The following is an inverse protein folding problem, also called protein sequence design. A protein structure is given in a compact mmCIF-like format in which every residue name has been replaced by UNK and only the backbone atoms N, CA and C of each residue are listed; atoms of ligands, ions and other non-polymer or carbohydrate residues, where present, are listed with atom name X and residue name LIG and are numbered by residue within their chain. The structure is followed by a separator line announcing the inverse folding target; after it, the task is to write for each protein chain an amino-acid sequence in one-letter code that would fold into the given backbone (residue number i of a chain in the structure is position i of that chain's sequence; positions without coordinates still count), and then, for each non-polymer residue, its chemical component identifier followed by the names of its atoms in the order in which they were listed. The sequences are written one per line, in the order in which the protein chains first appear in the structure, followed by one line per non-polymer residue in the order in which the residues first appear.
data_IF_385822394959
#
_entry.id   IF_385822394959
#
_cell.length_a   1.000
_cell.length_b   1.000
_cell.length_c   1.000
_cell.angle_alpha   90.00
_cell.angle_beta   90.00
_cell.angle_gamma   90.00
#
_symmetry.space_group_name_H-M   'P 1'
#
loop_
_entity.id
_entity.type
_entity.pdbx_description
1 polymer ?
#
# COMPACT_ATOMS: atom_id res chain seq x y z
N UNK A 1 -39.09 0.95 11.43
CA UNK A 1 -37.57 0.40 11.37
C UNK A 1 -36.96 1.98 11.45
N UNK A 2 -35.91 2.12 11.99
CA UNK A 2 -35.23 3.54 12.63
C UNK A 2 -34.55 4.15 11.22
N UNK A 3 -34.28 3.43 9.58
CA UNK A 3 -33.48 3.94 8.53
C UNK A 3 -34.90 4.58 7.87
N UNK A 4 -36.07 4.41 7.84
CA UNK A 4 -37.01 4.69 7.13
C UNK A 4 -37.60 6.24 8.01
N UNK A 5 -37.78 5.71 9.34
CA UNK A 5 -37.73 7.39 11.00
C UNK A 5 -36.67 8.75 10.21
N UNK A 6 -35.34 8.26 10.02
CA UNK A 6 -34.31 9.01 9.41
C UNK A 6 -34.73 9.23 8.26
N UNK A 7 -34.77 9.15 7.30
CA UNK A 7 -35.33 9.11 5.90
C UNK A 7 -36.73 10.37 5.79
N UNK A 8 -37.39 10.43 6.74
CA UNK A 8 -38.82 11.16 7.13
C UNK A 8 -37.99 12.44 7.94
N UNK A 9 -37.38 11.97 8.68
CA UNK A 9 -37.08 13.44 9.54
C UNK A 9 -36.14 14.17 8.57
N UNK A 10 -35.10 13.19 7.59
CA UNK A 10 -34.21 14.17 6.70
C UNK A 10 -35.48 15.08 5.73
N UNK A 11 -36.44 14.30 5.23
CA UNK A 11 -37.30 14.91 4.21
C UNK A 11 -38.02 16.00 4.42
N UNK A 12 -38.44 16.16 5.95
CA UNK A 12 -38.57 17.62 6.70
C UNK A 12 -37.40 18.59 7.46
N UNK A 13 -36.52 18.39 6.42
CA UNK A 13 -35.48 19.33 6.70
C UNK A 13 -34.80 19.27 8.70
N UNK A 14 -35.40 17.78 9.12
CA UNK A 14 -34.49 18.05 10.46
C UNK A 14 -33.58 16.81 10.41
N UNK A 15 -32.35 17.39 11.01
CA UNK A 15 -30.62 16.65 11.03
C UNK A 15 -30.68 15.74 12.24
N UNK A 16 -30.32 14.56 12.69
CA UNK A 16 -30.03 13.97 13.56
C UNK A 16 -28.56 13.46 13.70
N UNK A 17 -28.02 13.26 15.05
CA UNK A 17 -26.34 13.29 15.37
C UNK A 17 -26.21 12.54 16.60
N UNK A 18 -25.24 11.77 16.33
CA UNK A 18 -24.93 11.27 17.42
C UNK A 18 -23.73 12.85 18.23
N UNK A 19 -23.45 12.92 19.81
CA UNK A 19 -22.62 13.17 20.57
C UNK A 19 -21.77 12.25 21.55
N UNK A 20 -21.24 11.55 21.27
CA UNK A 20 -21.54 10.55 22.60
C UNK A 20 -22.71 9.81 22.62
N UNK A 21 -23.02 9.63 23.91
CA UNK A 21 -24.37 9.26 24.40
C UNK A 21 -25.16 10.11 24.54
N UNK A 22 -25.52 11.48 23.96
CA UNK A 22 -26.50 12.14 23.43
C UNK A 22 -26.59 12.23 21.58
N UNK A 23 -28.51 12.58 21.91
CA UNK A 23 -28.88 12.43 20.22
C UNK A 23 -28.82 13.58 20.42
N UNK A 24 -28.53 14.65 18.73
CA UNK A 24 -28.40 16.14 18.86
C UNK A 24 -29.22 16.34 17.44
N UNK A 25 -30.31 17.18 17.51
CA UNK A 25 -30.84 17.64 16.29
C UNK A 25 -30.90 19.09 15.98
N UNK A 26 -30.89 19.46 14.81
CA UNK A 26 -31.58 20.78 14.44
C UNK A 26 -32.74 20.70 13.56
N UNK A 27 -33.48 21.28 13.80
CA UNK A 27 -34.93 21.76 12.76
C UNK A 27 -35.12 22.86 12.14
N UNK A 28 -35.53 22.79 11.49
CA UNK A 28 -36.59 24.49 11.23
C UNK A 28 -37.32 24.72 12.41
N UNK A 29 -37.87 26.03 12.32
CA UNK A 29 -38.65 26.48 13.24
C UNK A 29 -39.91 26.14 12.90
N UNK A 30 -40.87 25.34 13.79
CA UNK A 30 -42.28 24.97 14.20
C UNK A 30 -41.95 23.80 13.51
N UNK A 31 -40.91 23.00 12.67
CA UNK A 31 -41.14 21.68 12.03
C UNK A 31 -41.03 20.57 13.49
N UNK A 32 -40.65 20.74 14.00
CA UNK A 32 -39.95 19.61 15.65
C UNK A 32 -41.28 19.59 16.49
N UNK A 33 -42.34 19.20 16.39
CA UNK A 33 -43.61 18.95 17.28
C UNK A 33 -43.22 18.02 18.41
N UNK A 34 -43.93 18.14 19.25
CA UNK A 34 -44.03 17.38 20.47
C UNK A 34 -43.69 15.99 20.45
N UNK A 35 -44.56 15.57 19.34
CA UNK A 35 -45.03 14.15 19.14
C UNK A 35 -43.79 13.40 18.33
N UNK A 36 -43.05 14.40 17.07
CA UNK A 36 -41.94 14.12 16.69
C UNK A 36 -40.74 13.89 17.44
N UNK A 37 -40.55 14.94 18.92
CA UNK A 37 -39.77 15.10 20.21
C UNK A 37 -40.09 13.63 21.29
N UNK A 38 -41.02 13.41 21.12
CA UNK A 38 -41.57 11.98 21.88
C UNK A 38 -40.84 10.78 21.40
N UNK A 39 -41.46 10.77 19.92
CA UNK A 39 -40.69 9.76 18.92
C UNK A 39 -39.12 9.41 19.42
N UNK A 40 -38.48 10.66 19.00
CA UNK A 40 -37.05 10.88 19.26
C UNK A 40 -36.55 10.33 20.33
N UNK A 41 -37.29 10.84 21.72
CA UNK A 41 -36.99 10.12 22.73
C UNK A 41 -37.09 8.42 23.38
N UNK A 42 -38.20 8.32 22.50
CA UNK A 42 -38.44 6.49 23.13
C UNK A 42 -37.79 5.99 21.86
N UNK A 43 -37.25 6.28 20.97
CA UNK A 43 -35.95 5.34 20.11
C UNK A 43 -34.67 6.27 19.77
N UNK A 44 -34.58 7.04 21.43
CA UNK A 44 -33.03 7.16 21.40
C UNK A 44 -31.72 6.21 21.29
N UNK A 45 -32.11 5.01 21.97
CA UNK A 45 -30.97 4.25 22.15
C UNK A 45 -30.95 3.27 20.81
N UNK A 46 -31.98 3.21 19.85
CA UNK A 46 -31.85 2.55 18.18
C UNK A 46 -31.43 3.69 17.55
N UNK A 47 -31.94 4.48 17.58
CA UNK A 47 -31.12 5.52 16.51
C UNK A 47 -29.86 5.89 16.92
N UNK A 48 -29.13 6.22 18.40
CA UNK A 48 -27.55 6.16 18.29
C UNK A 48 -26.89 5.09 17.82
N UNK A 49 -27.11 3.54 18.18
CA UNK A 49 -26.81 2.71 17.91
C UNK A 49 -26.40 2.48 16.36
N UNK A 50 -27.71 2.55 15.18
CA UNK A 50 -27.97 2.98 13.81
C UNK A 50 -26.80 3.81 13.93
N UNK A 51 -26.97 5.01 14.58
CA UNK A 51 -26.40 6.12 14.18
C UNK A 51 -24.50 6.16 14.52
N UNK A 52 -24.24 5.49 15.78
CA UNK A 52 -22.90 4.72 15.68
C UNK A 52 -22.42 3.33 14.25
N UNK A 53 -23.57 2.70 14.24
CA UNK A 53 -22.97 1.10 13.37
C UNK A 53 -23.05 2.05 11.66
N UNK A 54 -23.50 3.30 11.43
CA UNK A 54 -23.50 3.93 9.94
C UNK A 54 -22.33 4.90 10.09
N UNK A 55 -21.91 5.54 11.60
CA UNK A 55 -20.43 6.21 11.33
C UNK A 55 -19.31 5.35 11.72
N UNK A 56 -20.04 3.93 12.17
CA UNK A 56 -18.82 2.97 12.36
C UNK A 56 -18.07 2.48 10.78
N UNK A 57 -19.09 2.38 9.86
CA UNK A 57 -19.32 2.04 8.58
C UNK A 57 -19.10 2.80 7.57
N UNK A 58 -18.78 4.22 8.01
CA UNK A 58 -18.63 5.48 7.38
C UNK A 58 -16.68 5.77 7.95
N UNK A 59 -16.57 5.20 8.65
CA UNK A 59 -15.59 5.74 9.54
C UNK A 59 -14.53 4.26 9.13
N UNK A 60 -15.28 2.84 8.80
CA UNK A 60 -14.89 2.07 8.20
C UNK A 60 -13.98 2.60 6.45
N UNK A 61 -13.20 3.12 6.75
CA UNK A 61 -12.27 3.40 5.87
C UNK A 61 -12.61 2.84 4.66
N UNK A 62 -12.38 3.42 3.76
CA UNK A 62 -12.28 2.62 2.64
C UNK A 62 -10.63 2.65 2.03
N UNK A 63 -10.51 0.86 2.46
CA UNK A 63 -8.88 0.52 2.72
C UNK A 63 -8.95 0.14 1.48
N UNK A 64 -10.17 -0.32 0.36
CA UNK A 64 -9.91 -0.66 -0.78
C UNK A 64 -10.54 0.82 -1.92
N UNK A 65 -9.03 1.26 -2.15
CA UNK A 65 -9.23 2.18 -3.32
C UNK A 65 -9.67 1.59 -4.91
N UNK A 66 -10.49 1.77 -5.52
CA UNK A 66 -10.56 1.66 -6.77
C UNK A 66 -9.42 2.23 -7.92
N UNK A 67 -8.61 1.61 -8.53
CA UNK A 67 -7.96 1.70 -9.48
C UNK A 67 -8.41 2.02 -11.03
N UNK A 68 -8.56 0.50 -10.99
CA UNK A 68 -9.57 0.00 -11.88
C UNK A 68 -10.96 -0.55 -11.77
N UNK A 69 -11.85 -0.62 -11.16
CA UNK A 69 -12.84 -1.58 -10.61
C UNK A 69 -13.65 -2.40 -11.89
N UNK A 70 -13.77 -2.17 -13.01
CA UNK A 70 -13.95 -3.16 -14.28
C UNK A 70 -13.76 -4.54 -13.89
N UNK A 71 -14.52 -5.11 -14.66
CA UNK A 71 -14.01 -6.74 -15.14
C UNK A 71 -14.51 -7.51 -14.42
N UNK A 72 -14.49 -8.73 -14.88
CA UNK A 72 -15.00 -10.11 -14.02
C UNK A 72 -13.94 -11.08 -13.67
N UNK A 73 -12.65 -10.77 -14.00
CA UNK A 73 -11.70 -11.46 -13.18
C UNK A 73 -11.39 -11.21 -12.06
N UNK A 74 -11.08 -12.34 -11.06
CA UNK A 74 -10.56 -12.23 -9.75
C UNK A 74 -9.85 -11.37 -9.48
N UNK A 75 -10.08 -10.29 -8.72
CA UNK A 75 -9.76 -8.74 -8.45
C UNK A 75 -8.13 -9.10 -7.84
N UNK A 76 -7.67 -8.07 -8.02
CA UNK A 76 -6.35 -7.87 -7.81
C UNK A 76 -6.18 -6.44 -6.57
N UNK A 77 -5.65 -6.92 -5.26
CA UNK A 77 -5.89 -6.25 -3.85
C UNK A 77 -4.13 -5.77 -3.53
N UNK A 78 -3.88 -4.64 -4.43
CA UNK A 78 -2.51 -4.31 -4.16
C UNK A 78 -1.79 -3.35 -2.89
N UNK A 79 -1.12 -4.02 -2.12
CA UNK A 79 -0.15 -3.56 -1.10
C UNK A 79 0.65 -2.45 -1.19
N UNK A 80 0.79 -1.10 -1.04
CA UNK A 80 1.34 -0.10 -1.29
C UNK A 80 2.68 -0.08 -0.93
N UNK A 81 3.77 0.50 -1.23
CA UNK A 81 5.04 0.96 -0.75
C UNK A 81 5.76 1.35 0.68
N UNK A 82 6.20 1.74 1.53
CA UNK A 82 6.45 1.98 2.66
C UNK A 82 5.78 3.33 3.04
N UNK A 83 5.13 4.43 2.02
CA UNK A 83 4.40 5.41 2.01
C UNK A 83 3.18 5.18 2.35
N UNK A 84 2.99 4.19 2.16
CA UNK A 84 1.27 3.80 2.02
C UNK A 84 0.21 4.49 0.63
N UNK A 85 1.14 4.64 -0.55
CA UNK A 85 0.26 5.43 -1.70
C UNK A 85 -0.24 4.52 -2.77
N UNK A 86 -1.21 4.28 -2.53
CA UNK A 86 -1.61 3.35 -3.42
C UNK A 86 -1.86 3.79 -4.80
N UNK A 87 -1.13 4.51 -5.26
CA UNK A 87 -1.29 5.26 -6.32
C UNK A 87 -0.04 4.84 -7.56
N UNK A 88 0.73 3.93 -6.11
CA UNK A 88 2.13 3.44 -7.19
C UNK A 88 1.62 2.38 -8.04
N UNK A 89 0.36 2.31 -7.91
CA UNK A 89 -0.10 0.89 -9.43
C UNK A 89 -0.64 1.03 -10.19
N UNK A 90 -0.80 2.46 -10.10
CA UNK A 90 -2.40 3.48 -11.56
C UNK A 90 -1.91 3.35 -12.56
N UNK A 91 -0.14 2.74 -12.81
CA UNK A 91 0.06 2.70 -14.48
C UNK A 91 0.25 1.24 -14.78
N UNK A 92 0.16 0.58 -13.70
CA UNK A 92 0.29 -0.91 -13.65
C UNK A 92 -1.21 -1.54 -13.96
N UNK A 93 -2.35 -0.93 -13.40
CA UNK A 93 -3.63 -1.10 -13.24
C UNK A 93 -4.11 -0.58 -14.83
N UNK A 94 -3.93 0.53 -15.32
CA UNK A 94 -4.18 0.50 -16.29
C UNK A 94 -3.62 -0.39 -17.68
N UNK A 95 -2.90 -0.69 -17.42
CA UNK A 95 -1.90 -1.79 -18.42
C UNK A 95 -2.11 -3.00 -18.19
N UNK A 96 -2.98 -3.54 -17.38
CA UNK A 96 -2.99 -5.24 -16.82
C UNK A 96 -4.16 -5.95 -17.68
N UNK A 97 -4.89 -4.80 -18.63
CA UNK A 97 -6.58 -4.73 -19.32
C UNK A 97 -7.67 -4.26 -18.80
N UNK A 98 -8.71 -4.04 -19.22
CA UNK A 98 -10.18 -3.78 -18.65
C UNK A 98 -11.20 -4.66 -17.98
N UNK A 99 -10.40 -6.03 -18.06
CA UNK A 99 -11.26 -7.16 -17.77
C UNK A 99 -10.67 -7.72 -16.42
N UNK A 100 -9.43 -6.87 -15.64
CA UNK A 100 -8.75 -7.33 -15.07
C UNK A 100 -9.35 -6.23 -13.48
N UNK A 101 -10.08 -6.20 -12.60
CA UNK A 101 -10.21 -5.49 -11.47
C UNK A 101 -9.23 -5.17 -10.45
N UNK A 102 -8.99 -3.99 -10.10
CA UNK A 102 -7.20 -3.50 -9.14
C UNK A 102 -8.02 -2.36 -8.38
N UNK A 103 -7.54 -2.88 -7.22
CA UNK A 103 -7.67 -1.96 -5.98
C UNK A 103 -6.62 -2.40 -5.34
N UNK A 104 -6.20 -0.43 -4.57
CA UNK A 104 -5.13 -0.50 -3.80
C UNK A 104 -5.90 -0.17 -2.36
N UNK A 105 -4.69 -0.79 -1.85
CA UNK A 105 -5.02 -1.19 0.12
C UNK A 105 -4.32 -0.41 0.75
N UNK A 106 -5.10 0.95 1.21
CA UNK A 106 -5.19 1.82 1.95
C UNK A 106 -4.42 1.89 3.25
N UNK A 107 -3.22 1.90 3.99
CA UNK A 107 -3.37 1.86 5.18
C UNK A 107 -3.79 2.51 6.34
N UNK A 108 -4.55 2.02 7.60
CA UNK A 108 -5.14 3.00 8.43
C UNK A 108 -3.66 4.32 8.92
N UNK A 109 -4.33 5.59 8.90
CA UNK A 109 -3.23 6.54 9.53
C UNK A 109 -2.83 7.42 8.56
N UNK A 110 -3.22 7.38 7.02
CA UNK A 110 -3.47 8.36 6.32
C UNK A 110 -3.82 9.44 6.53
N UNK A 111 -5.13 9.35 7.04
CA UNK A 111 -6.06 9.96 7.22
C UNK A 111 -6.05 11.15 8.63
N UNK A 112 -4.81 11.18 9.00
CA UNK A 112 -4.43 12.09 9.98
C UNK A 112 -4.96 11.98 11.48
N UNK A 113 -6.24 10.99 11.42
CA UNK A 113 -6.98 10.63 12.67
C UNK A 113 -6.48 9.39 13.24
N UNK A 114 -6.07 7.79 12.56
CA UNK A 114 -5.50 7.22 12.96
C UNK A 114 -3.95 6.66 13.53
N UNK A 115 -3.71 5.74 14.18
CA UNK A 115 -2.27 5.29 14.05
C UNK A 115 -2.02 4.52 13.24
N UNK A 116 -0.14 4.47 12.60
CA UNK A 116 -0.57 3.79 11.66
C UNK A 116 -0.34 2.53 12.55
N UNK A 117 -0.57 1.16 11.91
CA UNK A 117 -0.70 -0.18 12.34
C UNK A 117 1.17 -0.41 12.44
N UNK A 118 1.68 -0.69 13.56
CA UNK A 118 3.30 -1.68 13.94
C UNK A 118 3.76 -2.58 13.68
N UNK A 119 2.64 -3.63 13.38
CA UNK A 119 3.18 -5.17 12.66
C UNK A 119 2.59 -5.66 11.33
N UNK A 120 2.99 -6.28 10.88
CA UNK A 120 2.70 -6.93 9.21
C UNK A 120 1.46 -7.60 9.94
N UNK A 121 1.34 -8.61 10.78
CA UNK A 121 0.20 -9.06 10.99
C UNK A 121 -1.09 -8.45 11.52
N UNK A 122 -1.23 -7.38 12.22
CA UNK A 122 -2.14 -6.89 12.61
C UNK A 122 -2.56 -5.86 11.34
N UNK A 123 -1.65 -5.26 10.38
CA UNK A 123 -2.36 -5.09 8.94
C UNK A 123 -2.48 -5.60 8.08
N UNK A 124 -2.31 -6.99 7.75
CA UNK A 124 -3.09 -8.16 6.96
C UNK A 124 -4.14 -8.91 7.41
N UNK A 125 -4.51 -8.56 9.32
CA UNK A 125 -5.16 -9.01 9.47
C UNK A 125 -6.77 -7.88 9.25
N UNK A 126 -6.00 -6.90 9.45
CA UNK A 126 -7.07 -5.63 8.87
C UNK A 126 -7.42 -5.46 7.39
N UNK A 127 -6.25 -5.64 6.14
CA UNK A 127 -6.50 -6.14 5.30
C UNK A 127 -8.24 -6.89 4.91
N UNK A 128 -7.63 -8.18 5.34
CA UNK A 128 -8.26 -9.72 5.20
C UNK A 128 -9.64 -9.15 5.58
N UNK A 129 -9.83 -8.22 6.58
CA UNK A 129 -11.40 -7.80 7.07
C UNK A 129 -11.81 -6.95 5.81
N UNK A 130 -11.21 -6.11 5.67
CA UNK A 130 -12.06 -5.13 4.67
C UNK A 130 -11.74 -6.03 2.97
N UNK A 131 -10.85 -6.79 2.80
CA UNK A 131 -11.43 -7.55 1.46
C UNK A 131 -12.77 -8.18 1.48
N UNK A 132 -12.51 -9.11 2.96
CA UNK A 132 -13.86 -10.18 3.29
C UNK A 132 -15.29 -9.08 3.21
N UNK A 133 -15.11 -8.12 3.73
CA UNK A 133 -16.48 -7.27 3.57
C UNK A 133 -16.68 -6.87 2.69
N UNK A 134 -15.78 -6.40 2.00
CA UNK A 134 -16.38 -6.25 0.20
C UNK A 134 -16.41 -7.40 -0.88
N UNK A 135 -15.91 -8.31 -0.81
CA UNK A 135 -15.99 -9.49 -1.11
C UNK A 135 -15.41 -10.69 -0.69
N UNK A 136 -17.08 -10.97 -0.58
CA UNK A 136 -16.87 -12.52 1.19
C UNK A 136 -16.19 -14.19 0.12
N UNK A 137 -15.96 -13.71 -1.26
CA UNK A 137 -15.75 -14.98 -1.76
C UNK A 137 -14.60 -14.95 -2.66
N UNK A 138 -13.26 -15.90 -2.66
CA UNK A 138 -12.41 -15.56 -3.20
C UNK A 138 -12.91 -16.36 -4.82
N UNK A 139 -12.10 -16.56 -5.51
CA UNK A 139 -10.45 -16.50 -5.26
C UNK A 139 -9.98 -14.91 -5.59
N UNK A 140 -8.66 -14.65 -4.93
CA UNK A 140 -8.31 -13.22 -4.89
C UNK A 140 -6.98 -13.43 -5.01
N UNK A 141 -6.46 -12.54 -5.73
CA UNK A 141 -5.35 -12.17 -6.50
C UNK A 141 -4.66 -10.89 -5.33
N UNK A 142 -3.17 -10.69 -4.68
CA UNK A 142 -2.93 -10.13 -4.13
C UNK A 142 -1.41 -9.27 -4.12
N UNK A 143 -1.29 -8.55 -4.52
CA UNK A 143 -0.13 -8.17 -4.77
C UNK A 143 0.52 -7.16 -4.10
N UNK A 144 1.92 -6.84 -3.73
CA UNK A 144 2.46 -6.31 -2.90
C UNK A 144 3.81 -5.80 -3.43
N UNK A 145 4.05 -4.12 -3.38
CA UNK A 145 4.99 -3.12 -3.80
C UNK A 145 6.30 -2.88 -3.14
N UNK A 146 7.25 -3.36 -3.34
CA UNK A 146 8.47 -2.69 -2.31
C UNK A 146 8.39 -3.24 -0.90
N UNK A 147 8.45 -2.39 0.15
CA UNK A 147 7.54 -2.90 1.47
C UNK A 147 6.38 -3.57 1.80
N UNK A 148 5.49 -3.02 0.84
CA UNK A 148 4.12 -3.62 0.71
C UNK A 148 4.22 -5.27 0.67
N UNK A 149 5.28 -6.15 -0.14
CA UNK A 149 5.58 -7.40 -0.36
C UNK A 149 5.59 -8.04 1.04
N UNK A 150 6.18 -7.43 2.20
CA UNK A 150 5.87 -7.98 3.04
C UNK A 150 4.52 -8.22 3.81
N UNK A 151 3.71 -7.46 3.74
CA UNK A 151 2.50 -7.44 4.24
C UNK A 151 1.49 -8.11 2.80
N UNK A 152 1.87 -8.36 2.08
CA UNK A 152 1.01 -8.55 1.27
C UNK A 152 1.29 -10.04 1.14
N UNK A 153 2.71 -10.54 1.52
CA UNK A 153 2.57 -11.82 1.23
C UNK A 153 2.02 -12.20 2.79
N UNK A 154 1.98 -11.52 3.66
CA UNK A 154 0.89 -12.18 5.29
C UNK A 154 -0.29 -11.84 5.11
N UNK A 155 -0.39 -10.88 4.03
CA UNK A 155 -2.38 -11.13 4.06
C UNK A 155 -2.79 -12.13 2.66
N UNK A 156 -1.72 -12.79 2.13
CA UNK A 156 -2.10 -13.94 1.58
C UNK A 156 -2.39 -15.18 2.43
N UNK A 157 -1.28 -15.32 3.29
CA UNK A 157 -1.19 -16.58 3.71
C UNK A 157 -2.47 -16.41 5.08
N UNK A 158 -2.96 -14.91 5.81
CA UNK A 158 -3.95 -14.61 6.66
C UNK A 158 -5.13 -15.36 5.61
N UNK A 159 -5.51 -14.71 4.75
CA UNK A 159 -6.57 -15.38 4.24
C UNK A 159 -6.80 -16.66 3.85
N UNK A 160 -5.52 -17.23 3.72
CA UNK A 160 -5.55 -18.57 3.16
C UNK A 160 -6.30 -19.69 5.07
N UNK A 161 -5.56 -19.35 5.68
CA UNK A 161 -5.82 -19.20 7.06
C UNK A 161 -7.15 -19.13 7.47
N UNK A 162 -7.79 -18.08 7.14
CA UNK A 162 -9.26 -18.18 7.07
C UNK A 162 -10.03 -18.95 6.18
N UNK A 163 -9.36 -19.68 5.43
CA UNK A 163 -10.17 -20.58 4.23
C UNK A 163 -10.69 -20.33 2.94
N UNK A 164 -10.15 -18.86 2.78
CA UNK A 164 -10.09 -18.13 1.55
C UNK A 164 -9.65 -18.52 0.27
N UNK A 165 -9.49 -18.44 -1.16
CA UNK A 165 -8.92 -18.92 -2.16
C UNK A 165 -8.38 -17.96 -2.40
N UNK A 166 -7.06 -18.00 -2.34
CA UNK A 166 -5.87 -16.97 -2.84
C UNK A 166 -5.46 -17.66 -4.46
N UNK A 167 -5.25 -17.18 -5.80
CA UNK A 167 -5.27 -17.30 -6.54
C UNK A 167 -3.49 -17.57 -6.54
N UNK A 168 -2.67 -16.32 -6.42
CA UNK A 168 -1.42 -16.02 -6.06
C UNK A 168 -1.15 -14.57 -5.22
N UNK A 169 -0.23 -14.75 -4.41
CA UNK A 169 0.37 -13.64 -4.15
C UNK A 169 1.48 -12.78 -5.11
N UNK A 170 1.52 -11.44 -5.60
CA UNK A 170 2.76 -11.46 -6.73
C UNK A 170 3.68 -10.13 -6.16
N UNK A 171 4.71 -10.44 -5.88
CA UNK A 171 5.79 -9.39 -5.16
C UNK A 171 6.59 -8.51 -6.43
N UNK A 172 6.30 -7.46 -5.93
CA UNK A 172 6.48 -5.91 -7.28
C UNK A 172 8.55 -5.77 -6.14
N UNK A 173 9.11 -5.95 -7.01
CA UNK A 173 10.22 -5.37 -6.17
C UNK A 173 10.41 -5.29 -4.65
N UNK A 174 10.38 -6.55 -4.74
CA UNK A 174 9.97 -6.61 -2.53
C UNK A 174 10.73 -7.58 -2.14
N UNK A 175 11.57 -6.49 -1.88
CA UNK A 175 13.01 -7.01 -0.56
C UNK A 175 12.62 -8.25 0.62
N UNK A 176 13.43 -8.93 1.08
CA UNK A 176 12.59 -10.02 2.12
C UNK A 176 12.93 -9.28 3.11
N UNK A 177 11.88 -9.72 4.32
CA UNK A 177 11.82 -8.70 5.11
C UNK A 177 13.14 -8.31 6.40
N UNK A 178 14.28 -9.36 5.94
CA UNK A 178 15.29 -9.20 6.70
C UNK A 178 16.50 -8.42 6.43
N UNK A 179 16.16 -7.33 4.72
CA UNK A 179 16.59 -6.59 4.15
C UNK A 179 16.43 -5.19 5.32
N UNK A 180 14.91 -4.93 5.75
CA UNK A 180 14.70 -3.88 6.87
C UNK A 180 15.44 -3.39 7.67
N UNK A 181 16.17 -4.52 8.23
CA UNK A 181 16.90 -5.16 9.67
C UNK A 181 18.16 -3.89 9.26
N UNK A 182 18.59 -3.23 10.35
CA UNK A 182 19.61 -1.74 10.40
C UNK A 182 20.81 -2.48 9.79
N UNK A 183 21.62 -3.53 10.21
CA UNK A 183 22.62 -4.22 9.40
C UNK A 183 22.80 -4.45 7.98
N UNK A 184 21.70 -4.97 7.13
CA UNK A 184 21.48 -5.03 5.91
C UNK A 184 21.37 -3.32 5.00
N UNK A 185 20.89 -2.52 5.87
CA UNK A 185 20.85 -1.00 5.40
C UNK A 185 21.96 -0.09 5.55
N UNK A 186 22.75 -0.81 6.63
CA UNK A 186 24.06 -0.19 6.55
C UNK A 186 24.88 -0.27 5.47
N UNK A 187 25.24 -1.92 5.34
CA UNK A 187 26.10 -2.02 4.24
C UNK A 187 25.19 -2.00 3.16
N UNK A 188 23.86 -1.68 2.82
CA UNK A 188 23.47 -0.94 1.21
C UNK A 188 24.12 0.33 1.37
N UNK A 189 23.76 1.05 2.02
CA UNK A 189 24.03 2.25 1.98
C UNK A 189 25.62 2.73 1.98
N UNK A 190 26.52 1.87 2.75
CA UNK A 190 28.39 2.06 2.56
C UNK A 190 28.47 1.22 0.70
N UNK A 191 27.50 0.63 0.46
CA UNK A 191 27.86 -0.03 -1.08
C UNK A 191 27.59 1.22 -2.35
N UNK A 192 26.02 1.48 -1.68
CA UNK A 192 25.88 2.66 -2.71
C UNK A 192 27.06 3.77 -2.74
N UNK A 193 27.16 4.31 -1.48
CA UNK A 193 28.42 5.22 -1.09
C UNK A 193 29.87 5.03 -2.20
N UNK A 194 30.09 3.99 -1.85
CA UNK A 194 31.40 3.12 -2.48
C UNK A 194 31.35 2.91 -4.24
N UNK A 195 30.25 2.98 -4.94
CA UNK A 195 29.61 3.49 -5.71
C UNK A 195 29.56 4.27 -6.35
N UNK A 196 28.93 5.57 -5.89
CA UNK A 196 29.09 6.96 -6.38
C UNK A 196 30.61 7.23 -5.96
N UNK A 197 31.23 7.08 -5.08
CA UNK A 197 32.90 7.64 -4.65
C UNK A 197 33.78 6.75 -6.08
N UNK A 198 33.17 5.73 -6.14
CA UNK A 198 34.12 5.50 -7.45
C UNK A 198 33.51 5.99 -8.93
N UNK A 199 32.28 6.09 -8.79
CA UNK A 199 32.18 6.86 -10.18
C UNK A 199 32.46 8.43 -10.24
N UNK A 200 32.96 8.80 -8.83
CA UNK A 200 33.17 10.56 -8.95
C UNK A 200 34.64 10.31 -8.82
N UNK A 201 35.23 9.56 -8.36
CA UNK A 201 36.73 9.11 -8.61
C UNK A 201 37.63 8.88 -9.99
N UNK A 202 36.36 8.02 -10.89
CA UNK A 202 36.31 8.09 -12.58
C UNK A 202 36.55 9.56 -12.68
N UNK A 203 35.47 10.12 -12.85
CA UNK A 203 35.31 11.67 -13.29
C UNK A 203 36.22 12.86 -12.74
N UNK A 204 36.75 12.58 -11.64
CA UNK A 204 37.73 13.53 -10.77
C UNK A 204 39.36 12.98 -11.18
N UNK A 205 39.88 11.65 -11.82
CA UNK A 205 40.83 11.37 -12.42
C UNK A 205 41.28 11.83 -13.76
N UNK A 206 40.54 12.59 -14.06
CA UNK A 206 40.68 13.52 -15.58
C UNK A 206 40.57 15.31 -15.57
N UNK A 207 40.96 15.66 -14.32
CA UNK A 207 40.60 16.70 -14.20
C UNK A 207 41.79 17.32 -12.95
N UNK A 208 42.40 18.78 -13.31
CA UNK A 208 43.16 19.37 -12.56
C UNK A 208 43.26 19.49 -10.92
N UNK A 209 43.52 19.73 -10.01
CA UNK A 209 44.04 20.33 -8.66
C UNK A 209 42.83 21.56 -8.71
N UNK A 210 42.86 22.37 -9.55
CA UNK A 210 42.55 23.58 -9.51
C UNK A 210 40.46 23.52 -9.64
N UNK A 211 40.32 22.66 -10.79
CA UNK A 211 39.22 22.64 -11.31
C UNK A 211 37.86 21.53 -10.22
N UNK A 212 38.91 20.97 -9.27
CA UNK A 212 38.41 19.63 -7.73
C UNK A 212 38.21 20.74 -6.69
N UNK A 213 38.80 21.93 -6.57
CA UNK A 213 38.72 23.08 -5.32
C UNK A 213 37.50 23.21 -5.97
N UNK A 214 36.87 24.16 -6.62
CA UNK A 214 35.55 24.75 -7.50
C UNK A 214 34.52 24.07 -7.43
N UNK A 215 34.99 22.70 -7.68
CA UNK A 215 32.99 21.46 -8.02
C UNK A 215 33.18 21.82 -6.16
N UNK A 216 34.20 21.46 -5.76
CA UNK A 216 33.58 21.00 -3.88
C UNK A 216 33.18 21.96 -3.33
N UNK A 217 33.74 23.22 -3.57
CA UNK A 217 33.06 24.49 -3.05
C UNK A 217 31.91 24.68 -3.26
N UNK A 218 31.37 24.23 -4.86
CA UNK A 218 30.26 24.70 -5.28
C UNK A 218 28.71 23.95 -5.39
N UNK A 219 29.73 22.48 -4.69
CA UNK A 219 28.75 21.36 -4.40
C UNK A 219 28.05 21.57 -2.46
N UNK A 220 29.49 22.09 -2.17
CA UNK A 220 28.91 22.56 -0.47
C UNK A 220 28.03 23.50 -0.06
N UNK A 221 28.42 24.84 -1.24
CA UNK A 221 27.03 25.98 -1.17
C UNK A 221 25.94 25.44 -1.36
N UNK A 222 25.55 24.83 -2.86
CA UNK A 222 24.60 24.41 -3.18
C UNK A 222 23.36 23.11 -2.60
N UNK A 223 24.70 22.42 -1.38
CA UNK A 223 23.93 21.57 -0.25
C UNK A 223 23.39 22.34 0.94
N UNK A 224 24.44 23.24 0.78
CA UNK A 224 24.26 24.22 2.69
C UNK A 224 22.71 25.17 1.94
N UNK A 225 22.03 25.87 0.64
CA UNK A 225 21.22 26.79 0.29
C UNK A 225 20.12 25.90 0.02
N UNK A 226 20.31 24.49 -0.52
CA UNK A 226 19.24 23.34 -0.62
C UNK A 226 18.61 23.37 0.75
N UNK A 227 19.63 22.98 1.49
CA UNK A 227 19.11 22.40 3.17
C UNK A 227 18.56 23.83 3.78
N UNK A 228 19.33 24.57 3.43
CA UNK A 228 18.04 26.58 4.20
C UNK A 228 17.00 25.96 3.49
N UNK A 229 17.00 26.15 2.06
CA UNK A 229 15.20 25.88 1.90
C UNK A 229 14.44 24.97 1.96
N UNK A 230 15.28 23.37 2.29
CA UNK A 230 14.16 22.95 2.55
C UNK A 230 13.82 23.39 4.19
N UNK A 231 14.61 23.65 4.98
CA UNK A 231 13.88 24.06 6.37
C UNK A 231 13.07 25.19 6.48
N UNK A 232 13.49 26.02 5.63
CA UNK A 232 12.55 26.88 5.65
C UNK A 232 11.11 27.22 4.83
N UNK A 233 10.76 25.71 4.41
CA UNK A 233 9.09 25.77 3.95
C UNK A 233 8.28 25.01 4.94
N UNK A 234 7.19 25.47 5.51
CA UNK A 234 6.78 24.46 6.29
C UNK A 234 6.16 22.93 5.74
N UNK A 235 6.42 22.30 6.27
CA UNK A 235 6.50 20.58 6.40
C UNK A 235 4.58 20.24 5.55
N UNK A 236 4.71 19.64 4.62
CA UNK A 236 3.63 19.67 4.16
C UNK A 236 2.71 18.37 4.87
N UNK A 237 1.89 18.90 5.58
CA UNK A 237 0.86 17.81 6.40
C UNK A 237 0.87 16.45 5.84
N UNK A 238 0.52 15.93 4.37
CA UNK A 238 0.65 15.02 3.76
C UNK A 238 1.71 14.62 3.51
N UNK A 239 2.92 15.27 3.43
CA UNK A 239 4.58 14.62 3.55
C UNK A 239 4.95 14.04 5.20
N UNK A 240 3.89 14.87 5.86
CA UNK A 240 4.45 14.39 7.19
C UNK A 240 4.01 12.87 7.59
N UNK A 241 2.42 13.00 7.18
CA UNK A 241 1.75 11.77 7.41
C UNK A 241 2.30 10.22 6.55
N UNK A 242 2.79 10.96 5.72
CA UNK A 242 3.61 9.58 4.39
C UNK A 242 5.00 8.92 5.55
N UNK A 243 5.57 9.96 5.80
CA UNK A 243 6.91 9.34 6.26
C UNK A 243 6.28 9.45 7.28
N UNK A 244 5.72 9.52 8.79
CA UNK A 244 5.16 8.34 9.71
C UNK A 244 5.00 7.13 8.91
N UNK A 245 3.67 7.19 7.83
CA UNK A 245 4.05 5.68 7.65
C UNK A 245 5.15 5.18 7.37
N UNK A 246 6.19 5.61 6.51
CA UNK A 246 6.89 4.74 6.22
C UNK A 246 7.79 4.16 7.42
N UNK A 247 7.84 5.48 8.79
CA UNK A 247 8.24 5.09 9.88
C UNK A 247 7.79 3.53 10.15
N UNK A 248 6.84 3.62 10.30
CA UNK A 248 5.79 2.66 11.00
C UNK A 248 6.27 1.40 10.14
N UNK A 249 5.85 1.48 8.65
CA UNK A 249 5.90 0.26 7.87
C UNK A 249 7.37 -0.75 7.93
N UNK A 250 8.31 0.50 8.25
CA UNK A 250 9.84 -0.04 7.99
C UNK A 250 10.27 -1.03 9.57
N UNK A 251 9.61 -0.24 10.26
CA UNK A 251 9.27 -0.75 12.08
C UNK A 251 8.49 -2.24 12.02
N UNK A 252 7.76 -2.12 11.11
CA UNK A 252 7.08 -3.32 11.23
C UNK A 252 7.95 -4.40 10.68
N UNK A 253 8.38 -3.98 9.18
CA UNK A 253 8.83 -5.19 8.75
C UNK A 253 10.07 -5.55 9.25
N UNK A 254 11.05 -4.82 10.05
CA UNK A 254 12.19 -5.13 11.20
C UNK A 254 11.72 -6.71 11.68
N UNK A 255 10.79 -6.78 12.28
CA UNK A 255 10.22 -7.86 13.35
C UNK A 255 9.49 -8.88 12.81
N UNK A 256 9.14 -8.56 11.15
CA UNK A 256 8.74 -9.56 11.04
C UNK A 256 8.97 -11.20 10.11
N UNK A 257 8.88 -12.12 10.63
CA UNK A 257 9.51 -13.22 9.74
C UNK A 257 8.37 -13.92 9.33
N UNK A 258 8.38 -13.89 7.58
CA UNK A 258 7.49 -14.80 7.07
C UNK A 258 6.94 -16.23 7.55
N UNK A 259 5.93 -16.69 6.85
CA UNK A 259 5.47 -18.12 7.17
C UNK A 259 5.88 -18.94 6.12
N UNK A 260 5.93 -20.40 6.20
CA UNK A 260 6.17 -21.22 5.00
C UNK A 260 4.55 -20.87 4.34
N UNK A 261 4.40 -20.69 3.02
CA UNK A 261 3.34 -20.12 1.54
C UNK A 261 3.06 -21.20 1.36
N UNK A 262 1.74 -22.38 1.15
CA UNK A 262 1.48 -22.71 0.45
C UNK A 262 0.84 -22.49 -0.87
N UNK A 263 0.54 -21.40 -1.08
CA UNK A 263 -0.35 -20.68 -2.15
C UNK A 263 0.75 -20.36 -3.07
N UNK A 264 0.58 -19.88 -4.38
CA UNK A 264 1.60 -19.79 -5.81
C UNK A 264 1.61 -18.03 -5.21
N UNK A 265 3.26 -17.96 -5.11
CA UNK A 265 3.58 -17.01 -5.27
C UNK A 265 4.48 -16.13 -6.29
N UNK A 266 4.57 -15.19 -6.79
CA UNK A 266 5.21 -14.19 -7.93
C UNK A 266 5.76 -13.56 -8.25
N UNK A 267 7.74 -13.71 -8.35
CA UNK A 267 8.34 -12.42 -8.00
C UNK A 267 8.50 -11.80 -9.12
N UNK A 268 8.51 -10.49 -8.87
CA UNK A 268 8.52 -9.69 -9.88
C UNK A 268 9.50 -8.73 -9.71
N UNK A 269 10.67 -9.26 -10.44
CA UNK A 269 12.22 -8.18 -10.11
C UNK A 269 12.10 -7.18 -10.95
N UNK A 270 12.84 -6.25 -10.55
CA UNK A 270 13.17 -4.85 -11.28
C UNK A 270 14.07 -5.59 -12.57
N UNK A 271 15.05 -6.20 -12.09
CA UNK A 271 16.73 -7.10 -13.14
C UNK A 271 16.95 -8.06 -12.56
N UNK A 272 17.76 -8.72 -13.14
CA UNK A 272 18.77 -10.14 -12.57
C UNK A 272 19.79 -9.11 -11.54
N UNK A 273 20.37 -8.35 -11.60
CA UNK A 273 21.21 -8.06 -10.51
C UNK A 273 20.72 -7.56 -9.63
N UNK A 274 19.33 -6.79 -9.33
CA UNK A 274 18.54 -6.84 -8.68
C UNK A 274 18.35 -6.93 -7.08
N UNK A 275 18.64 -7.26 -6.17
CA UNK A 275 18.74 -7.97 -4.86
C UNK A 275 19.02 -9.41 -4.93
N UNK A 276 19.68 -9.95 -5.50
CA UNK A 276 19.79 -11.50 -5.94
C UNK A 276 19.15 -12.49 -4.55
N UNK A 277 20.00 -11.64 -3.54
CA UNK A 277 19.48 -12.83 -2.12
C UNK A 277 17.56 -12.81 -1.90
N UNK A 278 17.35 -11.64 -2.08
CA UNK A 278 15.13 -11.28 -1.63
C UNK A 278 15.03 -12.49 -2.74
N UNK A 279 14.96 -12.69 -4.31
CA UNK A 279 14.46 -13.95 -4.58
C UNK A 279 14.35 -14.96 -3.69
N UNK A 280 15.83 -15.37 -3.95
CA UNK A 280 16.20 -16.84 -3.06
C UNK A 280 15.77 -16.81 -1.61
N UNK A 281 15.39 -15.78 -0.82
CA UNK A 281 14.89 -15.92 0.39
C UNK A 281 13.15 -15.65 0.40
N UNK A 282 12.88 -14.86 -0.72
CA UNK A 282 11.36 -15.73 -0.79
C UNK A 282 11.07 -17.01 -1.30
N UNK A 283 11.79 -17.56 -2.16
CA UNK A 283 11.95 -19.19 -2.76
C UNK A 283 11.94 -20.17 -1.23
N UNK A 284 12.70 -19.87 -0.32
CA UNK A 284 12.76 -20.46 0.76
C UNK A 284 12.21 -20.52 1.74
N UNK A 285 10.23 -19.64 1.82
CA UNK A 285 9.54 -19.65 2.42
C UNK A 285 7.75 -20.06 1.46
N UNK A 286 8.10 -20.07 -0.15
CA UNK A 286 6.93 -20.59 -0.68
C UNK A 286 7.67 -21.40 -1.85
N UNK A 287 7.28 -22.90 -1.69
CA UNK A 287 7.91 -24.18 -2.40
C UNK A 287 7.24 -24.23 -4.29
N UNK A 288 5.79 -22.42 -4.13
CA UNK A 288 5.42 -22.23 -5.60
C UNK A 288 5.81 -21.67 -6.24
N UNK A 289 6.79 -20.83 -6.04
CA UNK A 289 7.54 -19.54 -6.03
C UNK A 289 8.07 -19.70 -7.65
N UNK A 290 7.59 -18.99 -8.18
CA UNK A 290 8.09 -18.68 -9.40
C UNK A 290 8.85 -16.75 -9.80
N UNK A 291 9.78 -16.47 -10.92
CA UNK A 291 10.53 -15.54 -10.62
C UNK A 291 10.17 -14.77 -12.21
N UNK A 292 10.03 -13.75 -12.28
CA UNK A 292 10.11 -13.08 -13.55
C UNK A 292 10.99 -11.51 -13.43
N UNK A 293 11.70 -11.36 -14.59
CA UNK A 293 12.18 -10.01 -14.46
C UNK A 293 12.00 -8.86 -15.36
N UNK A 294 12.01 -7.30 -14.66
CA UNK A 294 11.46 -6.65 -15.76
C UNK A 294 12.35 -6.49 -16.59
N UNK A 295 12.22 -5.00 -17.48
CA UNK A 295 12.68 -4.72 -18.82
C UNK A 295 14.10 -4.71 -18.41
N UNK A 296 15.23 -4.50 -19.44
CA UNK A 296 16.14 -3.37 -19.38
C UNK A 296 16.51 -1.81 -18.76
N UNK A 297 17.03 -1.97 -18.19
CA UNK A 297 17.04 -0.39 -17.10
C UNK A 297 15.87 -0.02 -16.48
N UNK A 298 14.88 -1.34 -15.96
CA UNK A 298 14.35 -1.19 -14.54
C UNK A 298 14.90 -1.16 -13.53
N UNK A 299 14.58 0.26 -12.54
CA UNK A 299 14.60 -0.24 -11.25
C UNK A 299 13.94 0.21 -10.36
N UNK A 300 14.14 -0.57 -9.25
CA UNK A 300 12.82 -0.67 -7.93
C UNK A 300 11.98 0.45 -7.93
N UNK A 301 12.57 1.79 -7.87
CA UNK A 301 11.77 2.01 -7.49
C UNK A 301 10.17 3.28 -9.01
N UNK A 302 11.05 2.67 -9.80
CA UNK A 302 10.24 3.15 -11.32
C UNK A 302 9.45 1.95 -11.95
N UNK A 303 9.84 0.77 -11.38
CA UNK A 303 9.28 -0.90 -12.18
C UNK A 303 7.55 -0.28 -12.38
N UNK A 304 6.93 0.15 -11.54
CA UNK A 304 5.28 0.46 -11.64
C UNK A 304 4.79 1.50 -12.41
N UNK A 305 5.71 2.53 -12.86
CA UNK A 305 5.80 3.44 -13.29
C UNK A 305 5.98 3.37 -15.24
N UNK A 306 5.51 4.59 -16.11
CA UNK A 306 6.27 4.55 -17.22
C UNK A 306 7.80 4.90 -17.12
N UNK A 307 8.42 3.93 -18.63
CA UNK A 307 7.96 3.10 -19.39
C UNK A 307 7.96 1.97 -19.30
N UNK A 308 8.09 1.39 -17.56
CA UNK A 308 7.66 -0.40 -17.49
C UNK A 308 7.02 -0.75 -16.87
N UNK A 309 6.02 0.01 -16.28
CA UNK A 309 4.60 -0.91 -16.13
C UNK A 309 4.19 -1.84 -17.15
N UNK A 310 4.22 -1.15 -18.49
CA UNK A 310 3.56 -2.26 -19.73
C UNK A 310 4.21 -3.26 -19.62
N UNK A 311 5.52 -3.41 -19.45
CA UNK A 311 6.50 -4.97 -19.72
C UNK A 311 5.90 -5.37 -18.44
N UNK A 312 5.97 -4.87 -17.16
CA UNK A 312 5.41 -5.63 -16.13
C UNK A 312 4.01 -6.17 -16.04
N UNK A 313 2.97 -5.53 -16.63
CA UNK A 313 1.55 -5.83 -17.04
C UNK A 313 1.63 -7.23 -18.03
N UNK A 314 2.02 -6.61 -18.89
CA UNK A 314 1.93 -8.03 -19.70
C UNK A 314 2.89 -9.23 -18.82
N UNK A 315 3.66 -9.07 -18.49
CA UNK A 315 4.57 -10.31 -17.31
C UNK A 315 3.13 -11.22 -16.48
N UNK A 316 2.18 -10.10 -15.51
CA UNK A 316 1.63 -10.29 -14.53
C UNK A 316 0.13 -11.12 -15.63
N UNK A 317 0.12 -10.60 -16.74
CA UNK A 317 -1.23 -11.33 -17.72
C UNK A 317 -1.07 -12.69 -18.04
N UNK A 318 0.76 -12.69 -18.29
CA UNK A 318 0.75 -14.53 -19.24
C UNK A 318 1.11 -15.22 -17.77
N UNK A 319 1.49 -14.65 -16.52
CA UNK A 319 1.92 -15.35 -15.47
C UNK A 319 0.08 -15.99 -15.07
N UNK A 320 -0.40 -15.68 -14.93
CA UNK A 320 -2.12 -15.32 -14.11
C UNK A 320 -3.00 -16.28 -15.19
N UNK A 321 -2.51 -15.89 -16.55
CA UNK A 321 -3.17 -17.60 -17.63
C UNK A 321 -2.54 -18.26 -17.73
N UNK A 322 -1.58 -18.93 -17.08
CA UNK A 322 -1.04 -20.39 -16.77
C UNK A 322 0.57 -20.30 -18.04
N UNK A 323 0.66 -19.35 -18.69
CA UNK A 323 0.81 -19.60 -20.05
C UNK A 323 2.51 -19.36 -20.01
N UNK A 324 3.17 -19.38 -18.77
CA UNK A 324 4.98 -19.80 -18.56
C UNK A 324 5.48 -20.90 -17.57
N UNK A 325 4.21 -22.40 -17.77
CA UNK A 325 4.65 -23.56 -17.12
C UNK A 325 5.26 -23.96 -17.32
N UNK A 326 5.83 -23.50 -18.89
CA UNK A 326 6.58 -24.48 -19.64
C UNK A 326 7.84 -23.77 -20.52
N UNK A 327 8.30 -22.37 -19.56
CA UNK A 327 9.50 -21.27 -20.60
C UNK A 327 9.84 -21.90 -19.48
N UNK A 328 10.52 -22.55 -18.51
CA UNK A 328 12.00 -23.36 -18.10
C UNK A 328 13.35 -22.55 -19.02
N UNK A 329 13.75 -21.35 -18.45
CA UNK A 329 15.49 -21.43 -19.60
C UNK A 329 15.51 -22.85 -19.28
N UNK A 330 15.73 -23.99 -20.45
CA UNK A 330 17.06 -24.20 -20.59
C UNK A 330 18.42 -24.19 -19.83
N UNK A 331 18.99 -24.94 -19.42
CA UNK A 331 20.47 -24.44 -18.58
C UNK A 331 21.61 -23.27 -18.98
#
# INVERSE_FOLDING_TARGET
MVPVFLADLRSRDIEVWAEGDSLRCTAPVGVLTPELRDQLRQRKHEILEFLRSAEALTQQQRAIVPLQPRGTRPPVFGVPGHNGDVFCYRSLAQHVGDDQPFFGLQPPGLDGRSEPLKRVEDLAAYFADQIRAFQPSGPYVIAGFCAGGGVAFELGWELLQRGAVVACVALFGSPYPTWYRSASQLRWRLRQQAERFSGHARAMATRSLGELRTYVAEKWRQRTARRDAAQAVAPDPVLVLRAKMERAAIAALRRYTPHPFPGRLLLFTPSQQWLPSAARLWRSVAERAEQYFGPEGCEGDTMLLEPYAPGFAALFRRCRDGRDADARPRD
#
